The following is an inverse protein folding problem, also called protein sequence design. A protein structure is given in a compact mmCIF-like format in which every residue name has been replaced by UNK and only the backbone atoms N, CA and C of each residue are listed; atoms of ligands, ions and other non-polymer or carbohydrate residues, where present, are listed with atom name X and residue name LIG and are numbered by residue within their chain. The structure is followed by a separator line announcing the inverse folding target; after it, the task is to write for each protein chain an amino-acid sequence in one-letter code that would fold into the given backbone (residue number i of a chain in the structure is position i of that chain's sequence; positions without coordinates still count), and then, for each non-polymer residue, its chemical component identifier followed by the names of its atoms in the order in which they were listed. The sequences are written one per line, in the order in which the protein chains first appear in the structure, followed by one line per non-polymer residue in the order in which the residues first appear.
data_IF_015443563534
#
_entry.id   IF_015443563534
#
_cell.length_a   1.000
_cell.length_b   1.000
_cell.length_c   1.000
_cell.angle_alpha   90.00
_cell.angle_beta   90.00
_cell.angle_gamma   90.00
#
_symmetry.space_group_name_H-M   'P 1'
#
loop_
_entity.id
_entity.type
_entity.pdbx_description
1 polymer ?
#
# COMPACT_ATOMS: atom_id res chain seq x y z
N UNK A 1 -22.73 -15.83 -32.39
CA UNK A 1 -22.08 -17.05 -32.09
C UNK A 1 -21.18 -16.30 -30.90
N UNK A 2 -22.26 -15.55 -29.67
CA UNK A 2 -21.19 -14.72 -28.69
C UNK A 2 -20.98 -15.71 -27.51
N UNK A 3 -19.59 -16.24 -27.22
CA UNK A 3 -19.42 -17.12 -26.01
C UNK A 3 -19.67 -16.39 -24.85
N UNK A 4 -20.93 -16.85 -24.16
CA UNK A 4 -20.73 -16.25 -22.64
C UNK A 4 -20.15 -16.86 -21.73
N UNK A 5 -18.90 -15.81 -21.59
CA UNK A 5 -18.36 -16.30 -20.81
C UNK A 5 -19.18 -16.23 -19.00
N UNK A 6 -18.98 -17.72 -18.15
CA UNK A 6 -19.09 -17.94 -17.39
C UNK A 6 -18.45 -17.15 -16.18
N UNK A 7 -19.43 -16.23 -15.89
CA UNK A 7 -18.59 -15.76 -14.80
C UNK A 7 -18.44 -16.62 -13.78
N UNK A 8 -17.79 -17.19 -12.99
CA UNK A 8 -17.30 -17.65 -11.57
C UNK A 8 -17.76 -16.56 -10.49
N UNK A 9 -18.56 -17.26 -9.68
CA UNK A 9 -19.07 -16.82 -8.12
C UNK A 9 -18.76 -17.65 -7.22
N UNK A 10 -18.06 -16.88 -6.04
CA UNK A 10 -17.52 -17.57 -4.96
C UNK A 10 -17.89 -17.01 -3.87
N UNK A 11 -18.29 -17.58 -2.95
CA UNK A 11 -19.44 -17.48 -1.71
C UNK A 11 -18.50 -16.37 -0.66
N UNK A 12 -19.33 -14.96 -0.50
CA UNK A 12 -18.11 -14.59 0.30
C UNK A 12 -19.37 -14.84 1.76
N UNK A 13 -18.22 -14.72 2.66
CA UNK A 13 -19.08 -15.22 3.98
C UNK A 13 -19.73 -14.09 4.61
N UNK A 14 -19.01 -13.13 4.19
CA UNK A 14 -19.30 -11.51 4.63
C UNK A 14 -20.45 -11.02 4.36
N UNK A 15 -21.56 -11.47 3.22
CA UNK A 15 -22.22 -10.76 2.58
C UNK A 15 -22.86 -12.03 2.85
N UNK A 16 -22.65 -13.21 3.26
CA UNK A 16 -23.85 -14.67 3.12
C UNK A 16 -24.43 -15.05 1.40
N UNK A 17 -23.91 -14.49 0.51
CA UNK A 17 -23.91 -14.91 -1.05
C UNK A 17 -23.04 -15.21 -1.71
N UNK A 18 -23.43 -15.94 -3.20
CA UNK A 18 -22.55 -15.49 -4.07
C UNK A 18 -22.23 -14.61 -4.83
N UNK A 19 -21.06 -14.06 -4.36
CA UNK A 19 -20.47 -12.57 -5.16
C UNK A 19 -19.80 -12.82 -6.22
N UNK A 20 -19.88 -12.03 -7.07
CA UNK A 20 -18.96 -12.20 -8.97
C UNK A 20 -17.85 -12.32 -8.28
N UNK A 21 -16.83 -13.22 -8.64
CA UNK A 21 -15.28 -13.58 -8.66
C UNK A 21 -14.80 -11.70 -8.45
N UNK A 22 -14.93 -10.72 -9.12
CA UNK A 22 -14.47 -9.42 -9.25
C UNK A 22 -14.96 -8.72 -8.34
N UNK A 23 -13.93 -8.22 -7.19
CA UNK A 23 -14.17 -7.31 -5.92
C UNK A 23 -14.49 -6.08 -6.49
N UNK A 24 -14.73 -5.86 -8.22
CA UNK A 24 -15.11 -4.59 -8.78
C UNK A 24 -15.66 -4.74 -9.68
N UNK A 25 -16.50 -3.93 -10.33
CA UNK A 25 -16.79 -3.53 -11.67
C UNK A 25 -16.30 -3.20 -12.56
N UNK A 26 -14.73 -2.03 -12.13
CA UNK A 26 -13.92 -1.73 -12.88
C UNK A 26 -12.91 -2.17 -13.85
N UNK A 27 -12.64 -2.40 -15.12
CA UNK A 27 -11.62 -2.88 -15.85
C UNK A 27 -10.58 -2.14 -15.22
N UNK A 28 -10.02 -0.91 -15.31
CA UNK A 28 -8.92 -0.22 -14.57
C UNK A 28 -8.85 -1.16 -13.27
N UNK A 29 -9.57 -1.14 -12.53
CA UNK A 29 -9.34 -1.95 -10.85
C UNK A 29 -8.83 -3.18 -10.98
N UNK A 30 -9.99 -4.27 -11.84
CA UNK A 30 -8.98 -5.47 -12.27
C UNK A 30 -7.98 -5.58 -12.44
N UNK A 31 -7.74 -4.30 -13.89
CA UNK A 31 -6.18 -4.74 -14.56
C UNK A 31 -4.91 -4.91 -13.30
N UNK A 32 -5.00 -3.12 -12.53
CA UNK A 32 -4.68 -2.77 -11.51
C UNK A 32 -4.15 -4.08 -10.55
N UNK A 33 -5.70 -4.97 -10.01
CA UNK A 33 -5.08 -6.18 -8.83
C UNK A 33 -4.32 -7.09 -9.33
N UNK A 34 -4.63 -7.41 -11.06
CA UNK A 34 -4.26 -9.19 -11.11
C UNK A 34 -2.57 -8.53 -11.95
N UNK A 35 -1.76 -7.06 -11.54
CA UNK A 35 -0.95 -7.06 -11.78
C UNK A 35 -0.13 -7.43 -10.45
N UNK A 36 0.90 -8.54 -10.72
CA UNK A 36 1.25 -9.21 -8.82
C UNK A 36 2.30 -8.47 -8.62
N UNK A 37 2.39 -6.83 -8.96
CA UNK A 37 4.12 -6.39 -8.20
C UNK A 37 3.58 -4.64 -7.95
N UNK A 38 2.46 -4.40 -9.18
CA UNK A 38 2.31 -3.08 -8.86
C UNK A 38 0.81 -2.83 -8.06
N UNK A 39 0.01 -3.77 -7.99
CA UNK A 39 -1.15 -3.40 -7.28
C UNK A 39 -1.02 -3.23 -6.22
N UNK A 40 0.11 -3.48 -4.90
CA UNK A 40 0.09 -3.10 -3.93
C UNK A 40 1.03 -1.32 -3.85
N UNK A 41 0.80 -0.67 -4.95
CA UNK A 41 1.47 0.35 -4.98
C UNK A 41 0.53 1.88 -5.24
N UNK A 42 1.08 2.53 -4.50
CA UNK A 42 -0.10 3.94 -5.08
C UNK A 42 0.48 4.10 -6.85
N UNK A 43 -0.55 4.73 -7.52
CA UNK A 43 -0.31 5.02 -8.81
C UNK A 43 0.54 6.10 -8.97
N UNK A 44 0.86 7.38 -7.97
CA UNK A 44 1.33 8.30 -8.18
C UNK A 44 2.45 8.56 -7.48
N UNK A 45 3.13 7.38 -6.61
CA UNK A 45 4.13 7.52 -5.89
C UNK A 45 4.74 5.64 -5.04
N UNK A 46 5.33 5.37 -4.40
CA UNK A 46 6.30 4.38 -4.24
C UNK A 46 5.63 4.19 -2.86
N UNK A 47 4.32 4.64 -2.26
CA UNK A 47 3.68 4.15 -1.13
C UNK A 47 2.77 3.01 -1.58
N UNK A 48 2.48 2.45 -0.23
CA UNK A 48 1.33 1.82 -0.15
C UNK A 48 0.46 2.07 -0.10
N UNK A 49 -0.76 1.30 -0.96
CA UNK A 49 -2.50 1.80 -1.65
C UNK A 49 -2.85 1.84 -0.27
N UNK A 50 -3.89 2.64 0.08
CA UNK A 50 -5.04 2.62 1.61
C UNK A 50 -5.37 0.70 1.28
N UNK A 51 -5.77 -0.02 0.53
CA UNK A 51 -6.08 -0.90 0.40
C UNK A 51 -5.06 -2.20 0.85
N UNK A 52 -3.66 -2.15 0.64
CA UNK A 52 -2.42 -3.01 1.50
C UNK A 52 -2.78 -2.45 2.61
N UNK A 53 -2.67 -1.35 2.90
CA UNK A 53 -2.58 -1.27 4.45
C UNK A 53 -4.36 -1.46 4.84
N UNK A 54 -5.13 -1.49 4.38
CA UNK A 54 -6.35 -2.14 4.88
C UNK A 54 -6.40 -3.78 5.23
N UNK A 55 -6.23 -4.58 3.79
CA UNK A 55 -5.89 -6.17 3.72
C UNK A 55 -4.58 -6.55 4.81
N UNK A 56 -3.86 -5.91 5.45
CA UNK A 56 -2.46 -6.02 6.19
C UNK A 56 -2.75 -5.58 7.37
N UNK A 57 -3.81 -4.89 7.90
CA UNK A 57 -4.47 -4.71 9.04
C UNK A 57 -5.69 -5.79 9.62
N UNK A 58 -5.30 -7.22 9.88
CA UNK A 58 -6.80 -8.01 9.80
C UNK A 58 -7.23 -7.25 11.56
N UNK A 59 -8.32 -7.44 11.57
CA UNK A 59 -9.82 -7.04 12.51
C UNK A 59 -10.51 -8.64 13.03
N UNK A 60 -11.08 -8.71 13.66
CA UNK A 60 -12.29 -9.68 14.27
C UNK A 60 -12.64 -9.01 14.77
N UNK A 61 -14.08 -9.93 14.25
CA UNK A 61 -15.75 -9.13 14.57
C UNK A 61 -16.19 -10.60 15.21
N UNK A 62 -17.23 -10.47 15.81
CA UNK A 62 -18.03 -11.19 16.72
C UNK A 62 -19.14 -11.00 17.08
N UNK A 63 -20.55 -11.76 16.12
CA UNK A 63 -21.75 -11.79 16.07
C UNK A 63 -22.43 -11.76 17.53
N UNK A 64 -23.07 -10.79 18.21
CA UNK A 64 -23.95 -10.89 19.08
C UNK A 64 -25.72 -11.52 19.29
N UNK A 65 -26.23 -12.33 19.92
CA UNK A 65 -27.69 -12.40 19.89
C UNK A 65 -28.60 -11.58 19.27
N UNK A 66 -28.32 -10.81 18.62
CA UNK A 66 -29.76 -10.10 17.43
C UNK A 66 -28.97 -9.74 15.87
N UNK A 67 -27.90 -9.97 15.68
CA UNK A 67 -27.33 -9.96 14.42
C UNK A 67 -26.27 -8.81 14.36
N UNK A 68 -26.03 -7.92 15.49
CA UNK A 68 -25.33 -6.75 15.55
C UNK A 68 -23.92 -7.46 15.62
N UNK A 69 -22.91 -6.32 14.89
CA UNK A 69 -21.53 -7.41 14.67
C UNK A 69 -20.78 -6.28 15.69
N UNK A 70 -19.64 -6.94 16.34
CA UNK A 70 -18.55 -5.93 17.27
C UNK A 70 -17.72 -6.28 16.68
N UNK A 71 -16.66 -5.26 16.62
CA UNK A 71 -15.30 -5.72 16.67
C UNK A 71 -14.63 -5.93 17.63
N UNK A 72 -14.13 -7.15 17.94
CA UNK A 72 -13.07 -7.84 19.23
C UNK A 72 -12.14 -7.27 19.18
N UNK A 73 -11.61 -6.22 20.21
CA UNK A 73 -10.50 -5.83 20.52
C UNK A 73 -9.24 -6.40 20.62
N UNK A 74 -7.69 -6.33 20.28
CA UNK A 74 -6.96 -7.48 20.56
C UNK A 74 -6.48 -6.38 21.50
N UNK A 75 -6.62 -7.68 22.83
CA UNK A 75 -5.87 -7.22 24.17
C UNK A 75 -4.66 -7.86 24.85
N UNK A 76 -4.24 -7.73 25.70
CA UNK A 76 -2.82 -7.94 26.21
C UNK A 76 -2.72 -9.57 26.13
N UNK A 77 -3.85 -9.82 27.00
CA UNK A 77 -3.95 -11.25 26.92
C UNK A 77 -4.20 -12.42 25.95
N UNK A 78 -4.79 -11.48 24.22
CA UNK A 78 -4.84 -12.28 23.08
C UNK A 78 -3.15 -12.56 22.73
N UNK A 79 -2.35 -11.14 23.13
CA UNK A 79 -1.22 -10.88 22.90
C UNK A 79 -0.15 -12.22 23.39
N UNK A 80 -0.33 -11.79 24.68
CA UNK A 80 0.44 -12.82 25.69
C UNK A 80 -0.19 -14.76 25.57
N UNK A 81 -1.30 -14.56 25.06
CA UNK A 81 -1.40 -16.79 24.45
C UNK A 81 -0.79 -16.56 23.22
N UNK A 82 -0.98 -15.37 22.38
CA UNK A 82 -0.36 -15.69 21.12
C UNK A 82 1.23 -15.74 21.34
N UNK A 83 1.78 -15.14 21.90
CA UNK A 83 3.44 -15.03 21.99
C UNK A 83 4.12 -16.49 22.51
N UNK A 84 3.62 -17.16 23.71
CA UNK A 84 3.09 -18.34 24.23
C UNK A 84 3.10 -19.62 22.79
N UNK A 85 2.22 -19.24 22.22
CA UNK A 85 1.94 -20.19 20.95
C UNK A 85 3.43 -20.02 20.55
N UNK A 86 3.86 -19.11 19.67
CA UNK A 86 4.45 -19.19 19.03
C UNK A 86 6.27 -18.98 19.65
N UNK A 87 6.32 -18.91 20.56
CA UNK A 87 7.83 -19.81 21.74
C UNK A 87 7.84 -20.79 21.20
N UNK A 88 6.65 -21.87 21.93
CA UNK A 88 6.61 -22.97 21.52
C UNK A 88 6.61 -23.64 20.30
N UNK A 89 6.51 -23.22 19.33
CA UNK A 89 6.84 -23.52 17.75
C UNK A 89 8.07 -22.70 17.27
N UNK A 90 8.42 -21.94 18.32
CA UNK A 90 10.21 -21.51 17.60
C UNK A 90 11.56 -22.66 18.49
N UNK A 91 11.02 -23.11 19.65
CA UNK A 91 11.30 -23.98 20.57
C UNK A 91 11.53 -25.30 19.76
N UNK A 92 10.23 -25.66 19.08
CA UNK A 92 10.26 -26.66 18.71
C UNK A 92 10.96 -26.54 17.48
N UNK A 93 11.21 -25.41 16.61
CA UNK A 93 11.81 -25.79 15.32
C UNK A 93 13.57 -25.44 15.52
N UNK A 94 13.86 -24.82 16.65
CA UNK A 94 15.19 -25.08 17.01
C UNK A 94 15.96 -26.44 17.27
N UNK A 95 14.92 -27.37 18.19
CA UNK A 95 14.97 -28.58 18.21
C UNK A 95 14.74 -29.40 17.31
N UNK A 96 13.98 -28.97 16.24
CA UNK A 96 14.33 -29.67 14.98
C UNK A 96 15.31 -29.34 13.91
N UNK A 97 16.30 -28.31 14.19
CA UNK A 97 17.24 -27.62 13.47
C UNK A 97 18.20 -28.79 14.13
N UNK A 98 17.93 -28.89 15.53
CA UNK A 98 19.14 -29.80 16.16
C UNK A 98 19.33 -31.28 15.76
N UNK A 99 18.18 -31.86 14.99
CA UNK A 99 18.44 -33.25 14.32
C UNK A 99 17.03 -34.22 15.48
N UNK A 100 16.29 -33.56 16.49
CA UNK A 100 15.86 -34.09 17.28
C UNK A 100 14.22 -34.90 16.77
N UNK A 101 14.22 -34.32 15.65
CA UNK A 101 12.90 -34.79 14.98
C UNK A 101 12.56 -35.35 14.06
N UNK A 102 14.11 -35.95 13.59
CA UNK A 102 14.62 -36.37 11.75
C UNK A 102 14.24 -35.29 10.63
N UNK A 103 15.10 -35.72 9.56
CA UNK A 103 15.22 -34.66 8.49
C UNK A 103 14.53 -34.00 7.90
N UNK A 104 13.27 -33.96 8.19
CA UNK A 104 11.97 -33.78 7.32
C UNK A 104 11.46 -33.08 7.99
N UNK A 105 11.20 -33.16 9.56
CA UNK A 105 10.42 -31.87 10.27
C UNK A 105 10.82 -30.46 10.00
N UNK A 106 12.27 -29.91 10.33
CA UNK A 106 12.16 -28.36 9.89
C UNK A 106 11.57 -27.82 8.47
N UNK A 107 11.90 -28.44 7.03
CA UNK A 107 11.51 -28.23 6.22
C UNK A 107 9.78 -28.27 5.98
N UNK A 108 8.81 -29.08 6.99
CA UNK A 108 7.76 -29.69 7.41
C UNK A 108 6.73 -28.05 7.89
N UNK A 109 8.22 -27.56 8.77
CA UNK A 109 7.54 -26.83 9.87
C UNK A 109 7.39 -25.24 8.73
N UNK A 110 8.73 -24.56 8.09
CA UNK A 110 8.81 -23.73 7.37
C UNK A 110 7.58 -24.21 6.47
N UNK A 111 7.34 -24.65 5.56
CA UNK A 111 6.09 -25.33 4.86
C UNK A 111 4.89 -24.97 5.31
N UNK A 112 4.39 -25.17 6.52
CA UNK A 112 3.80 -25.16 7.26
C UNK A 112 2.81 -23.59 8.09
N UNK A 113 4.21 -22.99 8.28
CA UNK A 113 4.08 -21.85 8.72
C UNK A 113 4.62 -20.77 8.43
N UNK A 114 5.48 -20.70 7.45
CA UNK A 114 6.15 -19.29 6.46
C UNK A 114 5.55 -19.68 5.44
N UNK A 115 5.89 -18.37 4.67
CA UNK A 115 5.99 -18.01 3.28
C UNK A 115 7.15 -18.45 2.31
N UNK A 116 7.30 -19.48 1.99
CA UNK A 116 8.85 -19.86 1.21
C UNK A 116 9.34 -19.13 0.39
N UNK A 117 8.20 -17.80 -0.35
CA UNK A 117 8.99 -16.96 -1.50
C UNK A 117 9.48 -15.57 -0.25
N UNK A 118 8.61 -15.53 0.69
CA UNK A 118 9.04 -14.34 1.67
C UNK A 118 10.54 -14.99 2.18
N UNK A 119 10.65 -15.86 2.84
CA UNK A 119 11.79 -16.75 3.67
C UNK A 119 13.17 -16.14 2.40
N UNK A 120 12.78 -16.31 1.58
CA UNK A 120 14.35 -16.22 0.34
C UNK A 120 15.51 -17.16 0.74
N UNK A 121 15.36 -18.54 1.03
CA UNK A 121 16.09 -19.06 1.52
C UNK A 121 16.99 -19.04 3.05
N UNK A 122 16.03 -17.71 4.00
CA UNK A 122 16.62 -17.62 5.50
C UNK A 122 15.74 -18.58 6.22
N UNK A 123 16.54 -19.40 6.74
CA UNK A 123 15.87 -20.63 7.41
C UNK A 123 16.13 -20.73 8.62
N UNK A 124 16.72 -19.37 9.24
CA UNK A 124 17.40 -18.97 10.65
C UNK A 124 15.89 -19.07 11.55
N UNK A 125 16.30 -19.23 12.99
CA UNK A 125 15.43 -19.37 14.20
C UNK A 125 14.58 -17.69 13.69
N UNK A 126 15.06 -16.91 13.58
CA UNK A 126 14.72 -15.47 13.51
C UNK A 126 13.97 -15.26 12.32
N UNK A 127 14.44 -15.58 11.42
CA UNK A 127 13.63 -15.37 10.35
C UNK A 127 12.46 -16.23 10.23
N UNK A 128 12.11 -17.49 11.53
CA UNK A 128 11.28 -18.31 11.46
C UNK A 128 10.39 -17.58 12.49
N UNK A 129 10.63 -17.02 13.74
CA UNK A 129 10.31 -16.45 14.80
C UNK A 129 9.17 -15.24 13.94
N UNK A 130 9.91 -14.43 13.00
CA UNK A 130 9.21 -13.11 12.32
C UNK A 130 7.90 -13.84 12.11
N UNK A 131 8.01 -14.65 10.69
CA UNK A 131 6.57 -15.47 10.00
C UNK A 131 5.50 -16.39 11.13
N UNK A 132 6.15 -16.66 12.66
CA UNK A 132 5.12 -17.12 13.34
C UNK A 132 4.41 -16.55 14.19
N UNK A 133 5.38 -15.38 14.83
CA UNK A 133 4.24 -14.64 15.71
C UNK A 133 3.39 -13.68 15.21
N UNK A 134 3.67 -13.20 13.92
CA UNK A 134 2.16 -12.48 13.09
C UNK A 134 1.58 -13.23 13.34
N UNK A 135 1.65 -14.55 12.86
CA UNK A 135 0.68 -15.78 12.03
C UNK A 135 -0.33 -16.09 13.83
N UNK A 136 0.57 -16.49 14.60
CA UNK A 136 0.09 -16.58 16.24
C UNK A 136 -0.85 -15.75 16.91
N UNK A 137 -0.38 -14.60 16.46
CA UNK A 137 -1.34 -13.49 16.91
C UNK A 137 -2.29 -13.87 16.24
N UNK A 138 -2.77 -13.66 14.77
CA UNK A 138 -3.68 -13.06 13.90
C UNK A 138 -5.15 -14.63 14.41
N UNK A 139 -3.78 -15.58 14.07
CA UNK A 139 -4.83 -17.31 14.74
C UNK A 139 -5.51 -16.85 15.94
N UNK A 140 -4.80 -16.71 16.96
CA UNK A 140 -4.98 -16.48 18.64
C UNK A 140 -5.99 -16.00 18.33
N UNK A 141 -6.06 -14.59 18.14
CA UNK A 141 -7.15 -13.63 17.88
C UNK A 141 -8.28 -13.19 17.22
N UNK A 142 -8.53 -14.31 15.98
CA UNK A 142 -9.41 -15.49 15.42
C UNK A 142 -10.20 -16.19 16.08
N UNK A 143 -9.80 -16.63 17.36
CA UNK A 143 -10.62 -17.52 18.15
C UNK A 143 -11.37 -16.91 18.49
N UNK A 144 -11.64 -15.25 18.75
CA UNK A 144 -13.19 -15.13 19.53
C UNK A 144 -13.61 -14.66 18.43
N UNK A 145 -13.90 -14.37 17.52
CA UNK A 145 -14.92 -14.22 16.28
C UNK A 145 -14.33 -14.44 14.76
N UNK A 146 -15.16 -13.97 13.84
CA UNK A 146 -14.74 -13.78 12.62
C UNK A 146 -13.38 -13.45 11.95
N UNK A 147 -12.97 -13.44 11.39
CA UNK A 147 -11.70 -12.64 10.64
C UNK A 147 -12.03 -11.98 10.10
N UNK A 148 -12.47 -10.57 9.59
CA UNK A 148 -12.62 -10.08 8.64
C UNK A 148 -11.86 -8.93 8.20
N UNK A 149 -11.87 -8.93 6.64
CA UNK A 149 -11.12 -7.78 6.24
C UNK A 149 -11.60 -6.66 6.61
N UNK A 150 -11.07 -5.29 7.16
CA UNK A 150 -11.63 -4.04 7.40
C UNK A 150 -11.88 -3.28 6.27
N UNK A 151 -13.40 -3.06 6.13
CA UNK A 151 -13.93 -2.11 5.23
C UNK A 151 -13.38 -0.69 5.67
N UNK A 152 -12.37 0.25 6.39
CA UNK A 152 -12.17 1.36 6.23
C UNK A 152 -10.55 1.05 6.73
N UNK A 153 -9.58 2.13 6.42
CA UNK A 153 -8.39 2.44 7.00
C UNK A 153 -8.19 2.08 9.03
N UNK A 154 -7.24 1.55 9.30
CA UNK A 154 -6.36 1.70 10.95
C UNK A 154 -6.68 2.79 11.43
N UNK A 155 -7.36 2.94 12.69
CA UNK A 155 -7.26 4.51 13.19
C UNK A 155 -8.82 5.51 12.82
N UNK A 156 -9.34 5.00 11.78
CA UNK A 156 -10.39 5.72 11.08
C UNK A 156 -11.43 5.70 11.74
N UNK A 157 -12.74 6.60 12.21
CA UNK A 157 -13.87 6.65 12.46
C UNK A 157 -14.98 5.95 11.64
N UNK A 158 -15.96 4.91 12.06
CA UNK A 158 -17.05 4.49 11.50
C UNK A 158 -17.50 5.75 10.49
N UNK A 159 -18.10 5.23 9.21
CA UNK A 159 -18.57 6.24 8.13
C UNK A 159 -17.23 6.57 7.43
N UNK A 160 -16.04 6.66 7.60
CA UNK A 160 -15.12 7.01 6.58
C UNK A 160 -15.21 6.35 5.40
N UNK A 161 -14.33 7.12 4.33
CA UNK A 161 -14.61 6.70 2.94
C UNK A 161 -13.89 5.75 3.11
N UNK A 162 -13.80 4.41 1.99
CA UNK A 162 -13.63 3.16 1.57
C UNK A 162 -12.26 3.33 1.19
N UNK A 163 -11.06 2.55 1.67
CA UNK A 163 -9.53 2.67 0.87
C UNK A 163 -9.69 2.60 -0.28
N UNK A 164 -9.07 3.47 -0.70
CA UNK A 164 -8.48 3.85 -2.34
C UNK A 164 -7.49 2.31 -2.77
N UNK A 165 -8.28 1.37 -3.50
CA UNK A 165 -7.30 0.31 -4.62
C UNK A 165 -6.38 0.63 -5.37
N UNK A 166 -6.19 1.94 -5.09
CA UNK A 166 -4.98 3.13 -6.26
C UNK A 166 -3.92 3.76 -6.42
N UNK A 167 -4.40 4.10 -4.91
CA UNK A 167 -4.06 5.61 -4.23
C UNK A 167 -3.79 5.48 -2.59
N UNK A 168 -2.32 5.55 -2.20
CA UNK A 168 -2.21 5.65 -0.71
C UNK A 168 -2.77 6.90 -0.16
N UNK A 169 -2.78 7.23 1.32
CA UNK A 169 -3.78 8.06 2.15
C UNK A 169 -3.47 9.47 1.95
N UNK A 170 -1.87 9.73 1.29
CA UNK A 170 -1.64 10.93 1.14
C UNK A 170 -2.11 11.66 -0.09
N UNK A 171 -2.59 10.59 -0.86
CA UNK A 171 -2.70 10.52 -2.36
C UNK A 171 -4.03 10.29 -2.65
N UNK A 172 -5.06 10.01 -2.07
CA UNK A 172 -6.74 9.39 -1.87
C UNK A 172 -7.03 10.61 -1.85
N UNK A 173 -7.61 12.00 -2.73
CA UNK A 173 -8.54 12.93 -2.68
C UNK A 173 -10.29 12.87 -1.97
N UNK A 174 -10.53 11.77 -1.68
CA UNK A 174 -11.57 11.89 -0.17
C UNK A 174 -10.94 11.73 1.12
N UNK A 175 -9.68 11.91 1.14
CA UNK A 175 -9.02 11.62 2.88
C UNK A 175 -8.93 13.46 3.07
N UNK A 176 -8.27 14.57 2.36
CA UNK A 176 -7.95 15.60 2.93
C UNK A 176 -7.86 16.57 1.68
N UNK A 177 -7.93 17.48 2.11
CA UNK A 177 -7.95 18.53 0.64
C UNK A 177 -6.23 18.67 0.51
N UNK A 178 -5.63 18.50 1.49
CA UNK A 178 -4.31 18.21 0.95
C UNK A 178 -3.88 17.14 0.55
N UNK A 179 -4.18 15.72 0.45
CA UNK A 179 -4.37 14.83 -0.25
C UNK A 179 -5.11 15.17 -1.74
N UNK A 180 -6.00 15.74 -1.68
CA UNK A 180 -6.65 16.23 -3.30
C UNK A 180 -5.94 16.83 -4.16
N UNK A 181 -5.02 17.92 -3.16
CA UNK A 181 -4.04 18.53 -4.04
C UNK A 181 -3.02 17.95 -4.58
N UNK A 182 -2.21 17.16 -3.67
CA UNK A 182 -1.24 16.59 -4.30
C UNK A 182 -1.88 15.41 -5.16
N UNK A 183 -3.14 14.54 -5.08
CA UNK A 183 -3.68 14.31 -6.15
C UNK A 183 -3.29 15.08 -7.82
N UNK A 184 -3.83 15.96 -7.62
CA UNK A 184 -4.37 16.65 -8.70
C UNK A 184 -2.53 17.29 -9.23
N UNK A 185 -2.07 17.50 -8.67
CA UNK A 185 -0.30 18.02 -8.83
C UNK A 185 -0.09 16.98 -9.71
N UNK A 186 -0.16 15.83 -8.71
CA UNK A 186 1.15 14.67 -9.08
C UNK A 186 0.40 13.79 -10.59
N UNK A 187 -0.70 13.51 -10.35
CA UNK A 187 -1.56 12.86 -11.63
C UNK A 187 -1.51 13.83 -12.87
N UNK A 188 -0.67 14.59 -13.02
CA UNK A 188 -0.30 15.07 -14.60
C UNK A 188 1.29 14.68 -15.23
N UNK A 189 1.57 13.99 -13.94
CA UNK A 189 2.95 13.73 -14.27
C UNK A 189 2.74 11.67 -13.91
N UNK A 190 1.82 11.07 -14.25
CA UNK A 190 1.55 9.91 -14.04
C UNK A 190 2.39 8.75 -15.25
N UNK A 191 2.30 9.59 -16.15
CA UNK A 191 3.21 9.23 -17.43
C UNK A 191 4.55 9.09 -17.40
N UNK A 192 4.59 10.55 -17.02
CA UNK A 192 6.54 10.65 -16.81
C UNK A 192 7.05 9.49 -15.44
N UNK A 193 6.36 9.54 -14.31
CA UNK A 193 6.54 8.88 -13.54
C UNK A 193 6.93 7.18 -13.88
N UNK A 194 5.30 6.56 -14.94
CA UNK A 194 5.87 5.04 -15.64
C UNK A 194 7.10 5.19 -16.38
N UNK A 195 7.20 6.18 -17.35
CA UNK A 195 8.07 6.16 -17.88
C UNK A 195 9.63 6.15 -17.56
N UNK A 196 9.77 6.59 -15.95
CA UNK A 196 11.37 6.72 -15.61
C UNK A 196 11.08 5.75 -14.33
N UNK A 197 9.95 5.23 -14.16
CA UNK A 197 10.17 3.38 -13.92
C UNK A 197 10.87 2.36 -14.31
N UNK A 198 10.55 2.34 -16.30
CA UNK A 198 10.37 1.49 -16.82
C UNK A 198 11.79 1.80 -17.32
N UNK A 199 12.27 3.02 -17.21
CA UNK A 199 13.94 3.16 -17.88
C UNK A 199 14.57 2.90 -16.60
N UNK A 200 14.97 2.83 -15.32
CA UNK A 200 15.46 2.19 -14.39
C UNK A 200 15.24 0.81 -14.39
N UNK A 201 14.00 0.35 -14.50
CA UNK A 201 14.01 -1.23 -14.88
C UNK A 201 15.26 -1.68 -16.23
N UNK A 202 15.23 -1.14 -17.09
CA UNK A 202 15.59 -1.33 -18.28
C UNK A 202 17.66 -1.14 -18.15
N UNK A 203 17.76 0.03 -16.95
CA UNK A 203 19.51 0.35 -17.10
C UNK A 203 19.92 -0.57 -15.90
N UNK A 204 19.16 -1.32 -14.88
CA UNK A 204 19.68 -1.86 -13.78
C UNK A 204 19.01 -3.70 -13.79
N UNK A 205 18.56 -4.19 -15.26
CA UNK A 205 18.05 -4.97 -15.43
C UNK A 205 19.33 -6.47 -15.24
N UNK A 206 20.20 -6.06 -15.41
CA UNK A 206 21.27 -7.29 -14.75
C UNK A 206 21.96 -7.72 -13.60
N UNK A 207 21.29 -6.54 -12.62
CA UNK A 207 21.98 -6.29 -11.45
C UNK A 207 20.77 -6.44 -10.07
N UNK A 208 19.34 -6.58 -10.55
CA UNK A 208 17.97 -6.18 -9.91
C UNK A 208 17.31 -8.16 -9.66
N UNK A 209 17.60 -8.61 -8.68
CA UNK A 209 17.00 -9.45 -8.54
C UNK A 209 15.64 -9.88 -9.35
N UNK A 210 15.36 -10.96 -9.49
CA UNK A 210 14.33 -11.83 -10.23
C UNK A 210 12.63 -11.22 -9.51
N UNK A 211 12.30 -9.66 -10.16
CA UNK A 211 10.91 -9.25 -9.53
C UNK A 211 10.80 -9.59 -7.75
N UNK A 212 11.14 -8.90 -7.82
CA UNK A 212 11.01 -9.19 -6.12
C UNK A 212 9.84 -7.45 -5.89
N UNK A 213 9.13 -7.64 -4.89
CA UNK A 213 8.55 -6.33 -4.46
C UNK A 213 9.43 -5.28 -3.65
N UNK A 214 10.28 -5.59 -2.90
CA UNK A 214 11.33 -4.61 -2.24
C UNK A 214 11.57 -3.53 -3.50
N UNK A 215 12.47 -4.57 -4.09
CA UNK A 215 12.89 -4.17 -5.07
C UNK A 215 11.69 -3.31 -6.24
N UNK A 216 10.67 -3.68 -6.18
CA UNK A 216 9.86 -2.55 -7.14
C UNK A 216 9.52 -1.42 -5.96
N UNK A 217 9.34 -1.48 -4.57
CA UNK A 217 9.25 -0.05 -3.83
C UNK A 217 10.98 0.55 -4.63
N UNK A 218 11.94 0.24 -4.04
CA UNK A 218 13.11 1.05 -3.93
C UNK A 218 13.05 1.59 -5.72
N UNK A 219 12.73 1.27 -6.73
CA UNK A 219 12.61 1.42 -8.31
C UNK A 219 11.42 3.14 -8.52
N UNK A 220 10.27 1.93 -8.12
CA UNK A 220 9.50 3.25 -7.92
C UNK A 220 9.82 5.03 -6.80
N UNK A 221 10.49 4.39 -5.72
CA UNK A 221 11.11 5.17 -5.02
C UNK A 221 12.00 6.03 -5.67
N UNK A 222 12.68 5.73 -6.04
CA UNK A 222 13.89 6.58 -7.01
C UNK A 222 13.29 7.52 -8.18
N UNK A 223 12.41 6.65 -9.14
CA UNK A 223 11.18 7.45 -10.23
C UNK A 223 10.77 8.33 -9.38
N UNK A 224 9.78 8.13 -8.44
CA UNK A 224 9.23 9.21 -8.05
C UNK A 224 10.69 10.50 -7.45
N UNK A 225 11.51 10.43 -6.72
CA UNK A 225 12.77 11.08 -6.57
C UNK A 225 13.03 11.74 -7.38
N UNK A 226 13.27 11.08 -8.47
CA UNK A 226 13.56 11.75 -10.13
C UNK A 226 12.89 12.75 -10.65
N UNK A 227 11.92 11.95 -10.71
CA UNK A 227 10.51 12.98 -11.18
C UNK A 227 10.01 15.00 -10.18
N UNK A 228 10.38 13.99 -8.71
CA UNK A 228 10.04 15.43 -8.30
C UNK A 228 11.56 15.94 -8.34
N UNK A 229 12.41 15.80 -8.58
CA UNK A 229 13.69 16.72 -8.53
C UNK A 229 13.54 17.57 -9.99
N UNK A 230 12.99 16.68 -11.13
CA UNK A 230 12.91 16.96 -12.39
C UNK A 230 11.62 18.17 -12.94
N UNK A 231 10.82 18.16 -11.75
CA UNK A 231 9.82 18.92 -11.47
C UNK A 231 9.47 19.84 -10.57
N UNK A 232 10.66 19.64 -9.49
CA UNK A 232 10.82 20.86 -8.64
C UNK A 232 11.35 22.28 -9.31
N UNK A 233 10.65 23.05 -9.03
CA UNK A 233 10.80 24.77 -9.59
C UNK A 233 12.25 24.87 -9.27
N UNK A 234 13.33 24.55 -9.80
CA UNK A 234 14.88 24.99 -9.85
C UNK A 234 14.62 26.64 -9.44
N UNK A 235 13.78 27.27 -10.30
CA UNK A 235 13.96 28.78 -9.99
C UNK A 235 12.37 29.30 -9.26
N UNK A 236 12.26 30.05 -8.68
CA UNK A 236 10.98 30.27 -7.68
C UNK A 236 10.48 31.27 -8.47
N UNK A 237 9.33 32.34 -8.51
CA UNK A 237 8.69 33.47 -9.09
C UNK A 237 9.45 34.54 -9.28
N UNK A 238 10.02 34.22 -8.39
CA UNK A 238 11.06 36.04 -7.88
C UNK A 238 12.36 35.65 -8.92
N UNK A 239 12.55 34.28 -9.34
CA UNK A 239 13.95 34.18 -10.22
C UNK A 239 13.48 34.68 -11.59
N UNK A 240 12.46 34.08 -11.97
CA UNK A 240 11.98 34.14 -13.70
C UNK A 240 11.60 35.60 -13.20
N UNK A 241 11.11 36.53 -12.44
CA UNK A 241 11.02 37.65 -12.56
C UNK A 241 12.25 38.89 -12.49
N UNK A 242 13.58 38.27 -12.00
CA UNK A 242 14.50 38.87 -11.94
C UNK A 242 15.15 38.51 -12.59
N UNK A 243 15.05 37.59 -13.89
CA UNK A 243 15.36 37.20 -15.51
C UNK A 243 14.51 38.11 -16.32
N UNK A 244 13.77 38.58 -15.89
CA UNK A 244 12.78 39.50 -16.99
C UNK A 244 11.70 39.13 -17.69
N UNK A 245 11.46 37.64 -16.95
CA UNK A 245 10.26 37.51 -17.75
C UNK A 245 8.80 37.70 -16.86
N UNK A 246 8.05 38.71 -17.44
CA UNK A 246 6.92 39.37 -17.15
C UNK A 246 5.93 38.58 -17.06
N UNK A 247 5.73 37.60 -18.15
CA UNK A 247 4.46 36.79 -18.98
C UNK A 247 4.05 35.89 -17.24
N UNK A 248 2.72 36.04 -16.73
CA UNK A 248 2.54 34.76 -15.88
C UNK A 248 1.86 33.93 -16.63
N UNK A 249 1.75 33.06 -18.07
CA UNK A 249 1.87 32.35 -18.60
C UNK A 249 2.71 31.63 -18.48
N UNK A 250 4.01 32.40 -19.15
CA UNK A 250 5.22 32.13 -19.29
C UNK A 250 6.17 31.05 -18.00
N UNK A 251 5.82 32.10 -16.81
CA UNK A 251 5.96 31.98 -15.55
C UNK A 251 5.47 30.77 -14.74
N UNK A 252 4.01 30.34 -15.42
CA UNK A 252 3.46 28.95 -15.22
C UNK A 252 3.61 28.09 -16.04
N UNK A 253 3.90 28.18 -17.51
CA UNK A 253 4.66 27.13 -18.08
C UNK A 253 5.91 26.12 -17.29
N UNK A 254 6.75 27.08 -17.57
CA UNK A 254 8.10 27.06 -16.63
C UNK A 254 8.30 26.39 -15.21
N UNK A 255 7.07 26.69 -14.31
CA UNK A 255 7.01 26.19 -12.93
C UNK A 255 6.18 25.13 -12.71
N UNK A 256 5.72 24.81 -14.44
CA UNK A 256 4.32 23.52 -14.25
C UNK A 256 3.01 23.87 -13.11
N UNK A 257 2.70 24.84 -12.66
CA UNK A 257 2.02 25.80 -12.57
C UNK A 257 0.80 26.30 -12.95
N UNK A 258 -0.19 26.50 -12.40
CA UNK A 258 -1.39 27.43 -13.03
C UNK A 258 -1.48 28.66 -13.20
N UNK A 259 -1.83 29.40 -13.91
CA UNK A 259 -1.59 30.98 -14.14
C UNK A 259 -2.16 31.56 -13.19
N UNK A 260 -3.37 30.77 -12.65
CA UNK A 260 -3.92 31.27 -11.57
C UNK A 260 -3.39 31.26 -10.39
N UNK A 261 -2.43 30.16 -10.20
CA UNK A 261 -1.05 29.90 -8.95
C UNK A 261 -0.30 31.02 -9.16
N UNK A 262 0.01 31.60 -10.37
CA UNK A 262 1.06 32.94 -10.66
C UNK A 262 0.41 34.23 -10.27
N UNK A 263 -0.84 34.05 -10.43
CA UNK A 263 -1.40 35.86 -10.33
C UNK A 263 -1.44 35.79 -8.64
N UNK A 264 -1.75 34.54 -8.11
CA UNK A 264 -2.55 34.64 -6.95
C UNK A 264 -1.48 34.71 -6.21
N UNK A 265 0.15 34.38 -6.15
CA UNK A 265 1.31 34.01 -5.72
C UNK A 265 1.74 35.74 -5.86
N UNK A 266 1.87 36.38 -6.85
CA UNK A 266 2.08 38.01 -7.17
C UNK A 266 1.52 38.56 -6.71
N UNK A 267 0.01 38.40 -6.40
CA UNK A 267 -0.88 39.41 -5.55
C UNK A 267 -0.42 39.40 -3.88
N UNK A 268 -0.43 38.00 -3.45
CA UNK A 268 0.05 37.91 -2.32
C UNK A 268 1.35 38.67 -1.59
N UNK A 269 2.39 38.54 -2.55
CA UNK A 269 3.95 39.22 -2.26
C UNK A 269 3.63 40.82 -2.86
N UNK A 270 2.79 40.94 -3.72
CA UNK A 270 2.58 42.98 -3.67
C UNK A 270 1.87 43.17 -2.50
N UNK A 271 1.32 42.76 -1.55
CA UNK A 271 0.17 42.52 -0.27
C UNK A 271 0.87 42.63 0.61
N UNK A 272 2.39 42.25 0.30
CA UNK A 272 3.49 41.84 1.79
C UNK A 272 4.21 42.79 1.86
N UNK A 273 4.46 43.59 0.73
CA UNK A 273 5.56 44.98 0.39
C UNK A 273 4.45 45.95 0.85
N UNK A 274 3.29 45.77 0.43
CA UNK A 274 2.62 47.31 0.75
C UNK A 274 2.16 47.46 2.14
N UNK A 275 2.34 46.59 3.30
CA UNK A 275 2.69 47.05 4.90
C UNK A 275 3.71 47.01 5.42
N UNK A 276 3.86 48.01 5.80
CA UNK A 276 5.36 48.36 7.04
C UNK A 276 5.23 47.33 8.26
#
# INVERSE_FOLDING_TARGET
MGKHLKTSSTYDPLLQMLVRESDTSSDRIRAKLSNRYEWCFCELCWRSTEYVISIAAPKVFKRLKRGNIKAVPLTESVRTEAQKKADALVDRYERALNGEFGRYEPPRMLSKYCDIQELRGDFSITAFREHVERRMLVSTWAQHGELLRPAALPGQPEGSAKPSKLYCEAHNPRRSDEARRAYQRDRRFVLDYEDLIAKIWSQEAAFLPSWDIETHAEVRKEAYRLLQALKSPTSTIDDLLMQGITSQAEIARQLGVSRQAVSAAIKRRSGKQASP
#
